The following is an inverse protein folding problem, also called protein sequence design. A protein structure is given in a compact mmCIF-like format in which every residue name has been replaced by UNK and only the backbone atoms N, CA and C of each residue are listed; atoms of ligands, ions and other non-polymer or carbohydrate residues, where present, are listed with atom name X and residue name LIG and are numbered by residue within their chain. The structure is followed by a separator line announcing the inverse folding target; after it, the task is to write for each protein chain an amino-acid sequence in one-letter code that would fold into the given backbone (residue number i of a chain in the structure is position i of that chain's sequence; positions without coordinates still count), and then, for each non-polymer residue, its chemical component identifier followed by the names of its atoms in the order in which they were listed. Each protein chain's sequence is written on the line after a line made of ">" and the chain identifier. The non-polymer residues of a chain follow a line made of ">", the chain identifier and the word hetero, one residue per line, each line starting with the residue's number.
data_IF_650959896398
#
_entry.id   IF_650959896398
#
_cell.length_a   1.000
_cell.length_b   1.000
_cell.length_c   1.000
_cell.angle_alpha   90.00
_cell.angle_beta   90.00
_cell.angle_gamma   90.00
#
_symmetry.space_group_name_H-M   'P 1'
#
loop_
_entity.id
_entity.type
_entity.pdbx_description
1 polymer ?
#
# COMPACT_ATOMS: atom_id res chain seq x y z
N UNK A 1 4.31 -23.63 11.05
CA UNK A 1 4.23 -22.08 11.71
C UNK A 1 3.73 -21.07 10.86
N UNK A 2 2.87 -19.77 11.26
CA UNK A 2 2.09 -19.24 11.14
C UNK A 2 2.47 -17.60 11.65
N UNK A 3 2.38 -16.39 10.89
CA UNK A 3 2.68 -15.47 11.08
C UNK A 3 1.65 -14.61 12.06
N UNK A 4 1.85 -14.83 13.02
CA UNK A 4 0.46 -14.63 14.47
C UNK A 4 0.86 -12.22 14.38
N UNK A 5 -0.53 -12.10 14.10
CA UNK A 5 -0.72 -10.50 13.88
C UNK A 5 -1.50 -10.11 15.31
N UNK A 6 -1.03 -8.63 15.48
CA UNK A 6 -1.85 -7.95 16.78
C UNK A 6 -3.43 -8.49 16.76
N UNK A 7 -3.74 -8.46 15.52
CA UNK A 7 -5.80 -8.80 15.67
C UNK A 7 -6.24 -10.10 16.17
N UNK A 8 -4.84 -10.68 16.20
CA UNK A 8 -5.34 -12.67 16.46
C UNK A 8 -5.12 -13.36 14.92
N UNK A 9 -5.35 -12.87 13.92
CA UNK A 9 -5.27 -13.30 12.45
C UNK A 9 -3.72 -13.82 12.31
N UNK A 10 -3.95 -15.20 11.50
CA UNK A 10 -2.55 -15.91 11.40
C UNK A 10 -2.17 -15.65 9.59
N UNK A 11 -1.20 -15.20 9.21
CA UNK A 11 -0.62 -15.03 7.81
C UNK A 11 -0.04 -16.15 7.83
N UNK A 12 0.11 -17.00 6.72
CA UNK A 12 0.88 -18.17 5.95
C UNK A 12 2.06 -17.83 5.36
N UNK A 13 2.08 -16.18 5.02
CA UNK A 13 3.61 -16.03 4.10
C UNK A 13 3.80 -14.27 5.23
N UNK A 14 4.43 -13.60 5.10
CA UNK A 14 4.89 -12.36 5.67
C UNK A 14 5.27 -12.00 4.75
N UNK A 15 4.37 -10.98 4.46
CA UNK A 15 4.03 -9.82 2.71
C UNK A 15 4.04 -8.82 2.93
N UNK A 16 5.40 -7.82 2.29
CA UNK A 16 4.98 -6.70 2.52
C UNK A 16 3.57 -5.90 1.30
N UNK A 17 2.58 -6.09 1.31
CA UNK A 17 1.90 -4.87 0.88
C UNK A 17 1.85 -3.63 0.69
N UNK A 18 1.91 -3.28 -1.26
CA UNK A 18 1.46 -1.74 -1.01
C UNK A 18 0.57 -1.90 -1.99
N UNK A 19 -0.19 -1.02 -1.23
CA UNK A 19 -1.90 -0.32 -1.87
C UNK A 19 -1.75 0.75 -2.60
N UNK A 20 -2.53 1.36 -3.50
CA UNK A 20 -2.65 2.75 -4.12
C UNK A 20 -3.91 2.92 -3.67
N UNK A 21 -4.31 4.38 -3.82
CA UNK A 21 -5.05 5.07 -3.84
C UNK A 21 -6.44 5.30 -4.77
N UNK A 22 -5.23 5.60 -6.05
CA UNK A 22 -5.89 6.00 -7.46
C UNK A 22 -4.73 5.27 -8.59
N UNK A 23 -5.36 4.89 -9.58
CA UNK A 23 -4.94 4.46 -10.98
C UNK A 23 -3.47 4.94 -10.95
N UNK A 24 -3.71 6.63 -11.48
CA UNK A 24 -2.05 7.42 -12.15
C UNK A 24 -1.08 7.26 -11.26
N UNK A 25 -1.12 6.48 -9.93
CA UNK A 25 0.02 6.15 -9.35
C UNK A 25 0.67 4.91 -9.40
N UNK A 26 -0.11 4.12 -10.24
CA UNK A 26 0.25 2.75 -10.29
C UNK A 26 1.38 2.53 -11.24
N UNK A 27 1.81 3.10 -12.03
CA UNK A 27 3.13 3.08 -13.31
C UNK A 27 4.25 3.36 -12.17
N UNK A 28 3.93 4.32 -11.30
CA UNK A 28 5.37 4.48 -9.83
C UNK A 28 5.60 3.49 -9.24
N UNK A 29 4.40 2.93 -8.33
CA UNK A 29 4.41 1.88 -7.37
C UNK A 29 4.81 0.84 -8.01
N UNK A 30 4.41 0.11 -9.49
CA UNK A 30 5.13 -1.29 -10.32
C UNK A 30 6.48 -0.77 -10.53
N UNK A 31 7.07 -0.01 -10.64
CA UNK A 31 8.29 0.46 -10.69
C UNK A 31 9.01 0.24 -9.18
N UNK A 32 8.79 1.34 -8.46
CA UNK A 32 8.73 0.79 -6.69
C UNK A 32 9.02 -0.75 -6.85
N UNK A 33 7.91 -1.29 -6.19
CA UNK A 33 7.77 -2.99 -6.26
C UNK A 33 8.94 -3.53 -6.64
N UNK A 34 9.53 -3.46 -7.96
CA UNK A 34 10.27 -4.07 -8.90
C UNK A 34 11.80 -3.90 -8.33
N UNK A 35 11.90 -2.67 -8.03
CA UNK A 35 13.38 -2.33 -7.24
C UNK A 35 13.18 -2.58 -5.75
N UNK A 36 12.17 -2.52 -4.98
CA UNK A 36 12.30 -2.96 -3.24
C UNK A 36 12.40 -4.95 -3.65
N UNK A 37 11.74 -5.68 -4.73
CA UNK A 37 11.74 -6.75 -4.45
C UNK A 37 13.45 -7.03 -5.06
N UNK A 38 14.50 -6.01 -5.88
CA UNK A 38 15.57 -6.44 -6.23
C UNK A 38 16.69 -5.88 -5.42
N UNK A 39 16.38 -4.65 -4.98
CA UNK A 39 17.09 -3.99 -3.88
C UNK A 39 17.44 -4.03 -2.37
N UNK A 40 16.00 -4.49 -1.75
CA UNK A 40 15.59 -4.50 -0.61
C UNK A 40 15.51 -5.89 0.06
N UNK A 41 14.61 -6.47 -0.75
CA UNK A 41 14.03 -7.83 -0.33
C UNK A 41 15.19 -8.82 -0.63
N UNK A 42 16.30 -9.20 -0.56
CA UNK A 42 17.37 -10.13 -0.70
C UNK A 42 18.07 -9.66 1.14
N UNK A 43 17.62 -8.55 1.49
CA UNK A 43 18.89 -8.27 2.69
C UNK A 43 17.42 -8.56 4.06
N UNK A 44 16.23 -8.90 3.05
CA UNK A 44 15.07 -9.10 4.86
C UNK A 44 14.50 -10.56 4.33
N UNK A 45 15.18 -11.51 5.09
CA UNK A 45 14.74 -13.14 4.82
C UNK A 45 13.57 -13.13 5.70
N UNK A 46 13.25 -12.20 6.71
CA UNK A 46 12.10 -12.60 7.05
C UNK A 46 10.50 -12.64 6.33
N UNK A 47 10.50 -11.79 5.20
CA UNK A 47 9.66 -11.68 4.38
C UNK A 47 9.70 -12.35 3.22
N UNK A 48 8.58 -12.95 2.79
CA UNK A 48 8.64 -13.64 2.14
C UNK A 48 8.05 -13.00 0.13
N UNK A 49 7.98 -11.75 0.67
CA UNK A 49 7.58 -11.39 -1.04
C UNK A 49 6.95 -9.42 -0.71
N UNK A 50 6.87 -8.92 -1.70
CA UNK A 50 6.77 -7.80 -2.09
C UNK A 50 5.15 -7.71 -3.05
N UNK A 51 4.11 -7.37 -2.69
CA UNK A 51 2.65 -7.08 -3.62
C UNK A 51 2.22 -5.29 -3.69
N UNK A 52 2.03 -4.94 -5.04
CA UNK A 52 1.13 -4.30 -5.44
C UNK A 52 -0.64 -4.48 -5.34
N UNK A 53 -1.16 -3.81 -4.75
CA UNK A 53 -2.53 -3.78 -4.89
C UNK A 53 -3.10 -2.75 -5.24
N UNK A 54 -3.13 -3.10 -6.77
CA UNK A 54 -3.51 -1.75 -7.55
C UNK A 54 -4.97 -2.17 -7.80
N UNK A 55 -5.71 -0.80 -8.22
CA UNK A 55 -7.36 -0.55 -8.31
C UNK A 55 -7.82 0.21 -9.23
N UNK A 56 -8.43 0.18 -9.95
CA UNK A 56 -9.13 1.49 -10.71
C UNK A 56 -9.94 2.47 -10.38
N UNK A 57 -10.37 2.30 -8.95
CA UNK A 57 -11.15 2.92 -8.76
C UNK A 57 -10.44 3.97 -7.64
N UNK A 58 -10.86 5.87 -7.50
CA UNK A 58 -10.60 6.64 -6.72
C UNK A 58 -10.17 7.90 -7.79
N UNK A 59 -10.14 7.89 -9.18
CA UNK A 59 -10.20 8.95 -10.27
C UNK A 59 -11.79 8.88 -10.65
N UNK A 60 -12.09 10.25 -10.88
CA UNK A 60 -13.39 10.54 -11.87
C UNK A 60 -14.28 9.67 -11.58
N UNK A 61 -14.20 9.28 -10.09
CA UNK A 61 -15.46 8.41 -9.72
C UNK A 61 -16.36 8.83 -8.56
N UNK A 62 -18.05 9.13 -8.69
CA UNK A 62 -19.25 9.40 -7.27
C UNK A 62 -19.10 8.31 -6.17
N UNK A 63 -17.73 9.29 -5.30
CA UNK A 63 -17.12 8.67 -3.74
C UNK A 63 -18.39 8.69 -3.06
N UNK A 64 -19.15 9.60 -3.32
CA UNK A 64 -20.39 9.63 -2.24
C UNK A 64 -21.48 9.36 -2.84
N UNK A 65 -21.76 8.53 -4.08
CA UNK A 65 -22.63 8.28 -5.06
C UNK A 65 -22.85 7.02 -4.68
N UNK A 66 -24.11 6.08 -4.50
CA UNK A 66 -24.96 4.46 -5.10
C UNK A 66 -24.40 3.91 -4.71
N UNK A 67 -24.27 2.89 -3.55
CA UNK A 67 -23.26 1.73 -4.19
C UNK A 67 -21.37 1.83 -3.76
N UNK A 68 -21.41 2.80 -3.74
CA UNK A 68 -19.74 3.50 -3.49
C UNK A 68 -18.80 3.09 -2.68
N UNK A 69 -19.83 2.15 -1.42
CA UNK A 69 -19.35 1.43 -0.18
C UNK A 69 -18.89 0.20 -0.90
N UNK A 70 -19.40 -0.36 -1.73
CA UNK A 70 -19.06 -1.86 -1.98
C UNK A 70 -17.89 -1.90 -2.77
N UNK A 71 -16.74 -1.07 -3.83
CA UNK A 71 -15.31 -1.21 -4.23
C UNK A 71 -14.62 -0.81 -2.59
N UNK A 72 -15.03 -0.04 -2.34
CA UNK A 72 -14.12 0.67 -1.26
C UNK A 72 -13.84 -0.26 0.06
N UNK A 73 -15.20 -0.87 0.29
CA UNK A 73 -15.34 -2.47 1.18
C UNK A 73 -14.19 -3.43 0.38
N UNK A 74 -14.52 -3.90 -0.60
CA UNK A 74 -13.81 -4.63 -1.22
C UNK A 74 -12.18 -4.34 -1.59
N UNK A 75 -11.88 -3.37 -1.34
CA UNK A 75 -10.62 -2.97 -1.81
C UNK A 75 -9.58 -3.00 -0.27
N UNK A 76 -10.60 -2.65 1.06
CA UNK A 76 -9.99 -2.19 2.40
C UNK A 76 -10.48 -3.93 2.69
N UNK A 77 -10.97 -4.48 2.36
CA UNK A 77 -11.22 -6.39 3.07
C UNK A 77 -9.95 -6.83 2.16
N UNK A 78 -9.52 -6.38 0.80
CA UNK A 78 -7.96 -7.27 0.29
C UNK A 78 -7.00 -6.69 1.06
N UNK A 79 -6.91 -5.44 1.57
CA UNK A 79 -6.13 -5.17 2.46
C UNK A 79 -5.76 -5.56 3.69
N UNK A 80 -6.79 -6.44 4.16
CA UNK A 80 -7.14 -6.82 5.72
C UNK A 80 -6.29 -8.23 5.74
N UNK A 81 -6.16 -9.13 4.28
CA UNK A 81 -5.15 -10.01 3.85
C UNK A 81 -3.92 -10.30 5.31
N UNK A 82 -4.47 -11.71 5.83
CA UNK A 82 -3.47 -11.88 7.31
C UNK A 82 -1.83 -12.01 6.69
N UNK A 83 -1.91 -12.51 5.38
CA UNK A 83 -0.67 -11.83 5.06
C UNK A 83 0.47 -10.75 4.94
N UNK A 84 -0.07 -9.57 5.02
CA UNK A 84 0.37 -8.49 4.77
C UNK A 84 0.52 -7.96 6.36
N UNK A 85 0.17 -8.52 7.66
CA UNK A 85 0.74 -8.07 9.02
C UNK A 85 -0.18 -7.15 9.74
N UNK A 86 -1.28 -6.94 9.26
CA UNK A 86 -1.89 -5.85 9.47
C UNK A 86 -1.84 -4.37 9.28
N UNK A 87 -0.56 -3.90 8.50
CA UNK A 87 -0.54 -2.86 7.54
C UNK A 87 0.05 -3.02 6.06
N UNK A 88 -0.30 -2.09 5.14
CA UNK A 88 0.27 -1.66 4.15
C UNK A 88 0.70 -0.36 3.94
N UNK A 89 1.52 -0.55 2.98
CA UNK A 89 2.45 0.89 2.39
C UNK A 89 1.55 1.31 1.52
N UNK A 90 0.87 2.69 1.82
CA UNK A 90 -0.07 3.13 1.08
C UNK A 90 0.39 4.24 0.30
N UNK A 91 0.31 4.34 -1.19
CA UNK A 91 1.03 5.74 -2.02
C UNK A 91 -0.40 6.21 -2.65
N UNK A 92 -0.52 7.16 -2.08
CA UNK A 92 -1.66 8.21 -2.76
C UNK A 92 -1.04 9.50 -3.65
N UNK A 93 -1.92 9.72 -4.73
CA UNK A 93 -1.43 11.34 -5.39
C UNK A 93 -1.37 12.20 -4.92
N UNK A 94 -2.52 12.58 -4.07
CA UNK A 94 -2.60 13.98 -3.30
C UNK A 94 -3.98 14.77 -3.62
N UNK A 95 -4.41 14.26 -4.78
CA UNK A 95 -5.57 14.67 -5.73
C UNK A 95 -6.87 13.82 -5.50
N UNK A 96 -6.66 13.13 -5.39
CA UNK A 96 -7.90 12.17 -5.75
C UNK A 96 -8.79 12.22 -4.89
N UNK A 97 -10.10 11.89 -5.21
CA UNK A 97 -11.28 11.68 -4.47
C UNK A 97 -11.26 10.31 -3.31
N UNK A 98 -10.74 9.49 -3.86
CA UNK A 98 -10.39 8.33 -2.53
C UNK A 98 -9.63 8.26 -1.84
N UNK A 99 -9.66 9.58 -0.64
CA UNK A 99 -8.41 9.78 0.09
C UNK A 99 -8.28 9.02 0.71
N UNK A 100 -6.90 8.34 1.22
CA UNK A 100 -6.14 7.72 2.05
C UNK A 100 -6.87 6.99 3.34
N UNK A 101 -7.70 8.65 3.95
CA UNK A 101 -8.27 8.20 5.20
C UNK A 101 -9.68 7.73 5.00
N UNK A 102 -10.32 7.86 3.63
CA UNK A 102 -11.62 7.29 3.65
C UNK A 102 -11.32 5.38 3.44
N UNK A 103 -10.08 5.11 2.67
CA UNK A 103 -9.83 3.79 2.78
C UNK A 103 -9.13 3.23 3.91
N UNK A 104 -8.59 3.92 4.70
CA UNK A 104 -7.64 3.63 5.83
C UNK A 104 -7.78 5.28 7.22
N UNK A 105 -9.19 4.53 7.44
CA UNK A 105 -9.20 5.51 8.62
C UNK A 105 -8.14 5.87 9.98
N UNK A 106 -7.57 4.47 10.15
CA UNK A 106 -6.53 4.74 11.17
C UNK A 106 -4.66 4.77 10.16
N UNK A 107 -4.90 5.01 9.24
CA UNK A 107 -3.64 5.14 8.19
C UNK A 107 -2.93 5.95 9.11
N UNK A 108 -1.78 5.73 9.32
CA UNK A 108 -0.51 6.44 10.16
C UNK A 108 0.76 7.05 8.94
N UNK A 109 0.77 8.10 9.24
CA UNK A 109 1.85 8.86 8.36
C UNK A 109 3.16 8.37 7.83
N UNK A 110 3.83 7.03 9.00
CA UNK A 110 4.70 6.54 8.52
C UNK A 110 4.30 5.73 7.72
N UNK A 111 2.93 5.25 6.51
CA UNK A 111 2.63 4.02 5.69
C UNK A 111 1.87 4.93 5.21
N UNK A 112 2.14 6.26 4.68
CA UNK A 112 2.11 6.62 3.72
C UNK A 112 3.19 7.44 2.90
N UNK A 113 2.51 7.24 1.40
CA UNK A 113 3.35 8.21 0.32
C UNK A 113 2.22 9.37 -0.39
N UNK A 114 2.75 10.27 -0.28
CA UNK A 114 1.78 11.16 -1.49
C UNK A 114 2.71 11.72 -2.47
N UNK A 115 2.58 11.22 -3.73
CA UNK A 115 3.82 11.74 -4.71
C UNK A 115 3.62 12.78 -5.02
N UNK A 116 2.56 13.97 -4.54
CA UNK A 116 2.57 15.08 -5.39
C UNK A 116 3.19 15.98 -4.17
N UNK A 117 3.65 15.17 -3.54
CA UNK A 117 4.63 15.68 -1.97
C UNK A 117 6.26 15.74 -2.53
N UNK A 118 5.99 14.49 -3.64
CA UNK A 118 7.96 14.82 -4.11
C UNK A 118 7.49 15.28 -5.10
N UNK A 119 8.84 16.29 -5.20
CA UNK A 119 9.04 16.79 -6.35
C UNK A 119 10.25 16.29 -7.39
N UNK A 120 9.74 15.24 -8.37
CA UNK A 120 10.86 14.21 -9.25
C UNK A 120 9.99 13.14 -8.93
N UNK A 121 10.44 12.16 -10.25
CA UNK A 121 10.04 10.59 -10.42
C UNK A 121 11.21 10.28 -9.44
N UNK A 122 12.40 10.22 -9.61
CA UNK A 122 13.54 9.80 -8.28
C UNK A 122 13.19 9.89 -7.25
N UNK A 123 12.91 11.42 -7.12
CA UNK A 123 12.52 11.30 -5.40
C UNK A 123 10.80 10.40 -5.07
N UNK A 124 10.36 10.65 -5.65
CA UNK A 124 8.45 9.70 -4.94
C UNK A 124 9.22 8.14 -5.61
N UNK A 125 10.16 7.58 -5.84
CA UNK A 125 10.71 6.42 -5.89
C UNK A 125 11.09 6.01 -4.34
N UNK A 126 12.27 7.17 -4.29
CA UNK A 126 13.27 7.06 -2.83
C UNK A 126 12.34 7.42 -1.61
N UNK A 127 10.99 7.93 -1.55
CA UNK A 127 10.24 8.22 -0.67
C UNK A 127 9.83 6.79 -0.01
N UNK A 128 9.08 6.21 -1.27
CA UNK A 128 8.61 4.83 -1.02
C UNK A 128 9.54 3.43 -1.01
N UNK A 129 10.69 3.41 -1.39
CA UNK A 129 11.64 2.75 -1.30
C UNK A 129 12.33 2.99 0.36
N UNK A 130 12.08 4.01 1.07
CA UNK A 130 12.67 4.47 2.40
C UNK A 130 11.09 4.18 3.50
N UNK A 131 10.32 4.31 3.09
CA UNK A 131 9.34 3.69 3.67
C UNK A 131 8.95 2.01 3.75
N UNK A 132 9.41 1.36 2.20
CA UNK A 132 9.05 0.24 2.36
C UNK A 132 10.31 -0.38 3.37
N UNK A 133 11.22 0.08 3.07
CA UNK A 133 12.92 -0.28 4.29
C UNK A 133 12.24 -0.14 5.55
N UNK A 134 11.34 0.70 5.89
CA UNK A 134 11.60 1.07 7.23
C UNK A 134 10.38 0.01 7.78
N UNK A 135 9.41 -0.45 6.97
CA UNK A 135 8.25 -1.49 7.18
C UNK A 135 9.39 -2.94 7.31
N UNK A 136 9.91 -3.34 6.09
CA UNK A 136 10.55 -4.44 5.86
C UNK A 136 11.68 -4.95 7.54
N UNK A 137 11.92 -3.56 8.20
CA UNK A 137 13.04 -4.08 9.65
C UNK A 137 11.67 -4.12 10.54
N UNK A 138 10.39 -4.37 10.61
CA UNK A 138 9.27 -3.79 11.56
C UNK A 138 9.32 -5.40 11.72
#
# INVERSE_FOLDING_TARGET
>A
MGYKNEDGSVGTKNILGITTTVQCVQGVVNVAVERIRNELLPKYKNVDAVVALNHLYGCGVAIHGDNSEIPIRAIRNLSKNPNFGGQMLTVSLGCEKLVPTLLFPEIKDENLVVLQECFGFDKMIDEIMKRAEKNLKS
#
